data_IF_871336257894
#
_entry.id   IF_871336257894
#
_cell.length_a   1.000
_cell.length_b   1.000
_cell.length_c   1.000
_cell.angle_alpha   90.00
_cell.angle_beta   90.00
_cell.angle_gamma   90.00
#
_symmetry.space_group_name_H-M   'P 1'
#
loop_
_entity.id
_entity.type
_entity.pdbx_description
1 polymer ?
#
# COMPACT_ATOMS: atom_id res chain seq x y z
N UNK A 1 5.43 -6.34 21.00
CA UNK A 1 4.73 -6.98 19.39
C UNK A 1 3.76 -6.02 19.32
N UNK A 2 3.56 -5.44 17.50
CA UNK A 2 2.51 -4.76 17.28
C UNK A 2 1.26 -6.20 16.41
N UNK A 3 0.30 -5.21 16.18
CA UNK A 3 -0.46 -6.20 15.34
C UNK A 3 -1.38 -5.48 14.48
N UNK A 4 -1.55 -5.59 13.07
CA UNK A 4 -2.11 -5.21 12.34
C UNK A 4 -3.34 -6.05 12.01
N UNK A 5 -4.19 -5.83 12.75
CA UNK A 5 -6.07 -7.01 12.66
C UNK A 5 -6.20 -7.22 11.45
N UNK A 6 -6.08 -9.04 10.88
CA UNK A 6 -6.24 -9.23 9.53
C UNK A 6 -4.82 -9.06 8.64
N UNK A 7 -4.00 -9.39 8.78
CA UNK A 7 -2.76 -8.94 8.25
C UNK A 7 -1.47 -9.34 8.61
N UNK A 8 -0.86 -9.08 9.57
CA UNK A 8 0.36 -9.06 10.06
C UNK A 8 0.51 -8.71 11.53
N UNK A 9 1.38 -9.51 12.42
CA UNK A 9 1.76 -9.10 13.69
C UNK A 9 3.84 -9.09 13.11
N UNK A 10 3.97 -8.22 13.94
CA UNK A 10 4.90 -7.32 14.20
C UNK A 10 6.02 -7.62 15.40
N UNK A 11 6.93 -8.67 16.06
CA UNK A 11 7.73 -8.88 16.92
C UNK A 11 8.83 -8.45 17.16
N UNK A 12 9.26 -7.71 17.96
CA UNK A 12 10.50 -6.77 18.03
C UNK A 12 11.29 -7.29 19.41
N UNK A 13 12.62 -7.63 19.17
CA UNK A 13 13.49 -8.07 20.32
C UNK A 13 14.86 -6.76 20.53
N UNK A 14 14.92 -6.48 21.20
CA UNK A 14 16.28 -5.74 21.74
C UNK A 14 16.24 -4.97 23.47
N UNK A 15 17.64 -5.36 23.63
CA UNK A 15 18.17 -4.54 24.71
C UNK A 15 18.61 -3.19 24.82
N UNK A 16 18.36 -2.07 25.92
CA UNK A 16 17.68 -2.45 27.29
C UNK A 16 15.97 -2.64 26.91
N UNK A 17 16.05 -3.30 28.08
CA UNK A 17 14.41 -3.34 28.94
C UNK A 17 14.13 -2.00 29.56
N UNK A 18 12.65 -1.23 29.43
CA UNK A 18 12.48 -0.69 30.88
C UNK A 18 12.25 -1.53 32.16
N UNK A 19 11.56 -0.47 32.84
CA UNK A 19 11.05 -0.70 34.32
C UNK A 19 9.97 -2.01 33.81
N UNK A 20 9.04 -2.22 32.96
CA UNK A 20 7.94 -2.83 32.72
C UNK A 20 8.17 -4.48 31.58
N UNK A 21 9.66 -4.21 31.43
CA UNK A 21 10.12 -5.07 30.40
C UNK A 21 10.43 -5.34 29.37
N UNK A 22 9.51 -3.80 28.69
CA UNK A 22 9.67 -3.56 27.45
C UNK A 22 11.12 -3.57 26.68
N UNK A 23 11.23 -4.05 25.69
CA UNK A 23 12.53 -2.80 24.75
C UNK A 23 11.99 -2.10 24.33
N UNK A 24 12.77 -1.14 24.45
CA UNK A 24 12.97 0.69 24.03
C UNK A 24 12.80 0.86 22.91
N UNK A 25 14.18 0.40 22.45
CA UNK A 25 14.04 0.72 20.96
C UNK A 25 13.55 -0.29 20.19
N UNK A 26 12.25 -1.40 21.03
CA UNK A 26 11.70 -2.28 19.79
C UNK A 26 10.52 -0.97 20.53
N UNK A 27 9.92 -0.30 21.17
CA UNK A 27 9.02 0.41 21.04
C UNK A 27 9.06 1.54 19.89
N UNK A 28 10.50 2.45 20.49
CA UNK A 28 10.73 3.38 19.19
C UNK A 28 10.28 3.16 18.00
N UNK A 29 11.41 2.10 17.55
CA UNK A 29 10.91 1.23 16.00
C UNK A 29 9.85 1.03 16.03
N UNK A 30 8.66 0.28 16.61
CA UNK A 30 7.38 0.23 16.32
C UNK A 30 6.92 1.31 16.02
N UNK A 31 6.92 2.40 16.75
CA UNK A 31 5.97 3.42 16.43
C UNK A 31 6.39 4.80 15.20
N UNK A 32 7.99 4.72 14.64
CA UNK A 32 8.69 5.02 13.62
C UNK A 32 7.55 4.33 12.42
N UNK A 33 7.65 3.12 12.44
CA UNK A 33 6.88 1.82 11.72
C UNK A 33 5.40 2.40 11.34
N UNK A 34 4.78 2.95 12.78
CA UNK A 34 3.55 3.01 12.72
C UNK A 34 3.39 4.42 11.71
N UNK A 35 4.07 5.79 12.65
CA UNK A 35 3.98 6.50 11.96
C UNK A 35 4.32 6.72 10.40
N UNK A 36 5.57 5.52 9.93
CA UNK A 36 5.81 5.67 8.27
C UNK A 36 4.81 5.37 7.27
N UNK A 37 4.28 4.18 8.00
CA UNK A 37 3.07 3.47 7.29
C UNK A 37 1.79 3.88 7.43
N UNK A 38 1.67 4.80 8.29
CA UNK A 38 0.03 5.39 9.06
C UNK A 38 -0.87 4.47 9.33
N UNK A 39 -0.29 3.38 9.97
CA UNK A 39 -0.78 2.11 10.71
C UNK A 39 -1.23 2.18 12.22
N UNK A 40 -2.36 3.13 12.08
CA UNK A 40 -3.11 3.34 13.37
C UNK A 40 -3.70 2.53 13.82
N UNK A 41 -3.51 1.64 15.30
CA UNK A 41 -4.10 0.65 15.53
C UNK A 41 -5.41 0.66 15.92
N UNK A 42 -6.04 2.08 16.24
CA UNK A 42 -7.09 2.75 16.75
C UNK A 42 -7.82 3.42 15.56
N UNK A 43 -7.67 2.70 14.40
CA UNK A 43 -8.39 3.58 13.26
C UNK A 43 -9.45 2.73 13.03
N UNK A 44 -10.54 3.01 12.92
CA UNK A 44 -11.75 2.40 12.76
C UNK A 44 -11.61 0.89 11.25
N UNK A 45 -11.73 -0.24 12.18
CA UNK A 45 -11.76 -1.60 11.48
C UNK A 45 -12.37 -1.22 10.39
N UNK A 46 -12.22 -0.92 8.95
CA UNK A 46 -12.95 -1.21 7.60
C UNK A 46 -12.80 -1.99 7.11
N UNK A 47 -14.40 -2.29 6.80
CA UNK A 47 -14.71 -3.92 6.67
C UNK A 47 -13.12 -4.04 4.80
N UNK A 48 -13.30 -5.57 5.13
CA UNK A 48 -12.08 -6.19 4.57
C UNK A 48 -12.58 -5.80 3.17
N UNK A 49 -13.18 -4.86 2.36
CA UNK A 49 -13.86 -4.64 1.16
C UNK A 49 -12.83 -5.02 0.16
N UNK A 50 -12.12 -5.78 -0.57
CA UNK A 50 -10.90 -5.76 -1.97
C UNK A 50 -11.11 -3.86 -2.56
N UNK A 51 -9.93 -3.29 -2.53
CA UNK A 51 -9.91 -2.07 -3.25
C UNK A 51 -10.35 -2.53 -4.67
N UNK A 52 -10.10 -3.68 -5.67
CA UNK A 52 -9.83 -4.46 -6.32
C UNK A 52 -11.48 -4.03 -7.19
N UNK A 53 -12.02 -3.74 -7.66
CA UNK A 53 -13.22 -3.66 -8.21
C UNK A 53 -13.37 -4.43 -9.46
N UNK A 54 -12.63 -4.47 -10.48
CA UNK A 54 -12.46 -5.02 -11.52
C UNK A 54 -11.08 -5.59 -12.57
N UNK A 55 -11.05 -6.47 -13.02
CA UNK A 55 -9.49 -6.51 -13.82
C UNK A 55 -9.82 -6.86 -15.28
N UNK A 56 -9.30 -6.81 -16.10
CA UNK A 56 -9.73 -6.72 -17.50
C UNK A 56 -8.07 -7.51 -18.09
N UNK A 57 -7.96 -8.25 -18.69
CA UNK A 57 -6.89 -8.51 -19.68
C UNK A 57 -7.46 -8.01 -21.30
N UNK A 58 -6.74 -6.75 -21.91
CA UNK A 58 -6.82 -6.57 -23.42
C UNK A 58 -5.49 -6.15 -24.18
N UNK A 59 -5.47 -6.62 -25.11
CA UNK A 59 -4.63 -6.53 -26.24
C UNK A 59 -3.27 -6.37 -25.21
N UNK A 60 -2.99 -6.82 -24.41
CA UNK A 60 -1.71 -7.26 -23.41
C UNK A 60 -1.63 -6.10 -22.44
N UNK A 61 -2.88 -5.50 -22.22
CA UNK A 61 -2.36 -4.62 -21.09
C UNK A 61 -3.79 -4.83 -20.26
N UNK A 62 -3.12 -5.43 -19.05
CA UNK A 62 -3.74 -5.70 -17.93
C UNK A 62 -4.21 -4.41 -17.02
N UNK A 63 -5.67 -4.30 -16.85
CA UNK A 63 -6.01 -3.38 -16.21
C UNK A 63 -6.45 -3.23 -15.14
N UNK A 64 -6.50 -2.99 -13.40
CA UNK A 64 -6.99 -3.05 -12.45
C UNK A 64 -7.66 -1.72 -12.16
N UNK A 65 -9.02 -1.70 -12.00
CA UNK A 65 -9.80 -0.84 -11.72
C UNK A 65 -10.21 -0.95 -10.03
N UNK A 66 -9.71 0.17 -9.22
CA UNK A 66 -9.58 0.47 -7.65
C UNK A 66 -10.46 1.62 -7.08
N UNK A 67 -10.87 0.81 -5.86
CA UNK A 67 -11.91 2.08 -5.81
C UNK A 67 -11.22 2.34 -4.14
N UNK A 68 -12.69 3.15 -3.31
CA UNK A 68 -12.61 3.90 -2.12
C UNK A 68 -11.31 4.25 -1.58
N UNK A 69 -10.82 4.29 -0.23
CA UNK A 69 -9.48 5.05 -0.06
C UNK A 69 -8.54 4.46 0.28
N UNK A 70 -7.21 4.78 -0.04
CA UNK A 70 -5.79 4.05 -0.53
C UNK A 70 -4.91 4.05 0.68
N UNK A 71 -4.96 3.59 1.66
CA UNK A 71 -3.95 3.35 2.87
C UNK A 71 -3.17 2.45 2.49
N UNK A 72 -2.37 1.81 3.65
CA UNK A 72 -1.47 0.85 3.36
C UNK A 72 -2.17 -0.31 3.28
N UNK A 73 -3.29 -0.68 3.76
CA UNK A 73 -3.92 -2.00 3.39
C UNK A 73 -4.44 -2.34 2.49
N UNK A 74 -5.13 -1.31 1.51
CA UNK A 74 -6.06 -1.54 0.70
C UNK A 74 -4.95 -1.10 -0.47
N UNK A 75 -3.30 -0.70 -0.56
CA UNK A 75 -2.69 -0.45 -1.12
C UNK A 75 -1.88 -1.79 -1.31
N UNK A 76 -1.37 -2.65 -0.19
CA UNK A 76 -0.78 -3.36 0.20
C UNK A 76 -1.27 -4.95 -0.71
N UNK A 77 -3.09 -4.91 -0.67
CA UNK A 77 -3.18 -6.06 -1.05
C UNK A 77 -3.31 -5.39 -2.64
N UNK A 78 -3.65 -4.43 -3.51
CA UNK A 78 -3.60 -3.82 -4.76
C UNK A 78 -2.02 -4.68 -5.27
N UNK A 79 -1.15 -4.17 -4.33
CA UNK A 79 0.61 -3.90 -5.06
C UNK A 79 0.98 -5.70 -5.21
N UNK A 80 -0.13 -6.86 -3.93
CA UNK A 80 -0.31 -8.02 -3.83
C UNK A 80 -0.25 -8.88 -5.51
N UNK A 81 -2.08 -8.45 -5.89
CA UNK A 81 -2.04 -8.43 -6.97
C UNK A 81 -1.34 -8.27 -8.21
N UNK A 82 -1.13 -7.07 -8.15
CA UNK A 82 -0.28 -7.05 -9.17
C UNK A 82 0.93 -7.95 -9.40
N UNK A 83 1.80 -8.03 -8.42
CA UNK A 83 2.72 -8.64 -8.55
C UNK A 83 2.55 -9.83 -8.75
N UNK A 84 1.47 -10.75 -8.07
CA UNK A 84 0.74 -12.59 -8.71
C UNK A 84 0.69 -12.35 -9.76
N UNK A 85 0.02 -11.29 -10.53
CA UNK A 85 -0.44 -10.75 -11.75
C UNK A 85 1.36 -11.20 -13.04
N UNK A 86 2.20 -10.24 -12.50
CA UNK A 86 3.29 -10.31 -13.44
C UNK A 86 3.73 -11.34 -12.96
N UNK A 87 4.01 -12.47 -12.15
CA UNK A 87 5.05 -14.12 -12.24
C UNK A 87 4.03 -14.97 -13.05
N UNK A 88 2.73 -14.54 -13.07
CA UNK A 88 1.73 -15.60 -14.14
C UNK A 88 1.85 -15.39 -15.72
N UNK A 89 1.93 -14.01 -15.87
CA UNK A 89 1.56 -13.37 -17.13
C UNK A 89 2.67 -13.21 -17.80
N UNK A 90 3.16 -13.15 -19.19
CA UNK A 90 4.40 -12.22 -20.00
C UNK A 90 4.41 -10.94 -19.72
N UNK A 91 5.25 -10.12 -20.30
CA UNK A 91 5.62 -8.63 -19.69
C UNK A 91 4.82 -7.99 -20.63
N UNK A 92 4.16 -7.03 -19.97
CA UNK A 92 3.17 -6.20 -21.20
C UNK A 92 3.01 -5.33 -20.76
N UNK A 93 1.96 -4.41 -20.65
CA UNK A 93 1.06 -3.07 -19.60
C UNK A 93 0.37 -3.68 -18.53
N UNK A 94 0.56 -3.22 -17.05
CA UNK A 94 -0.11 -3.07 -16.33
C UNK A 94 -0.40 -1.51 -16.20
N UNK A 95 -2.08 -1.88 -15.72
CA UNK A 95 -2.74 -0.15 -16.06
C UNK A 95 -3.03 -0.32 -14.19
N UNK A 96 -3.71 0.97 -14.05
CA UNK A 96 -3.89 0.75 -12.29
C UNK A 96 -4.95 2.05 -12.65
N UNK A 97 -6.22 2.06 -12.37
CA UNK A 97 -7.47 3.05 -12.53
C UNK A 97 -7.99 3.52 -11.38
N UNK A 98 -7.57 5.05 -10.84
CA UNK A 98 -7.92 5.44 -9.98
C UNK A 98 -8.94 6.07 -10.03
N UNK A 99 -10.19 6.26 -10.63
CA UNK A 99 -11.07 7.24 -10.88
C UNK A 99 -12.14 7.00 -9.77
N UNK A 100 -12.12 5.77 -9.55
CA UNK A 100 -13.08 5.17 -8.48
C UNK A 100 -12.78 5.38 -6.63
N UNK A 101 -11.01 5.90 -6.59
CA UNK A 101 -10.71 6.22 -5.50
C UNK A 101 -11.33 7.89 -4.87
N UNK A 102 -11.33 7.54 -3.80
CA UNK A 102 -11.84 8.67 -2.82
C UNK A 102 -11.17 9.45 -1.91
N UNK A 103 -9.57 8.91 -1.96
CA UNK A 103 -8.47 9.04 -1.46
C UNK A 103 -7.15 8.35 -1.06
N UNK A 104 -6.11 8.70 -1.27
CA UNK A 104 -5.10 8.14 -1.31
C UNK A 104 -4.31 8.37 -0.24
N UNK A 105 -3.60 7.64 0.54
CA UNK A 105 -2.43 8.16 1.38
C UNK A 105 -1.21 8.13 1.32
N UNK A 106 -0.10 9.09 1.72
CA UNK A 106 1.01 9.60 1.29
C UNK A 106 1.70 8.17 0.87
N UNK A 107 1.46 7.23 1.85
CA UNK A 107 1.97 5.65 1.40
C UNK A 107 1.78 4.97 0.29
N UNK A 108 0.38 5.22 0.24
CA UNK A 108 -0.20 4.55 -1.13
C UNK A 108 0.53 4.83 -2.44
N UNK A 109 1.31 6.44 -2.76
CA UNK A 109 2.80 6.87 -3.86
C UNK A 109 3.34 5.93 -3.74
N UNK A 110 4.01 5.86 -2.26
CA UNK A 110 5.28 5.36 -2.34
C UNK A 110 4.87 4.02 -2.62
N UNK A 111 3.69 3.46 -2.12
CA UNK A 111 4.16 1.20 -2.61
C UNK A 111 4.05 1.45 -4.17
N UNK A 112 3.05 2.03 -4.51
CA UNK A 112 2.72 1.97 -5.75
C UNK A 112 3.93 2.49 -6.60
N UNK A 113 4.79 3.61 -6.75
CA UNK A 113 6.21 3.63 -7.08
C UNK A 113 7.58 3.01 -7.81
N UNK A 114 7.14 2.24 -5.83
CA UNK A 114 7.93 1.55 -5.91
C UNK A 114 7.58 -0.13 -6.48
N UNK A 115 5.92 -0.21 -6.98
CA UNK A 115 6.05 -1.37 -7.46
C UNK A 115 6.00 -1.34 -9.15
N UNK A 116 5.66 -0.25 -9.49
CA UNK A 116 6.33 0.43 -10.70
C UNK A 116 7.52 0.65 -11.44
N UNK A 117 8.32 0.48 -10.32
CA UNK A 117 10.20 0.06 -10.51
C UNK A 117 10.21 -1.38 -10.62
N UNK A 118 9.86 -2.00 -9.80
CA UNK A 118 10.11 -3.64 -9.33
C UNK A 118 9.25 -3.81 -11.25
N UNK A 119 7.72 -3.79 -11.58
CA UNK A 119 7.70 -4.10 -12.25
C UNK A 119 8.32 -4.02 -13.76
N UNK A 120 8.82 -2.99 -14.06
CA UNK A 120 10.02 -2.33 -14.45
C UNK A 120 11.09 -2.60 -15.30
N UNK A 121 11.74 -3.50 -13.94
CA UNK A 121 12.95 -4.58 -14.17
C UNK A 121 12.29 -5.68 -14.46
N UNK A 122 11.23 -6.09 -14.37
CA UNK A 122 11.02 -7.56 -15.13
C UNK A 122 10.42 -7.24 -16.28
N UNK A 123 10.07 -6.25 -17.39
CA UNK A 123 10.38 -5.85 -18.48
C UNK A 123 8.47 -5.17 -18.98
N UNK A 124 7.80 -5.21 -17.65
CA UNK A 124 6.55 -4.34 -17.66
C UNK A 124 6.83 -3.13 -17.27
N UNK A 125 5.30 -2.29 -18.82
CA UNK A 125 4.86 -1.12 -18.65
C UNK A 125 4.06 -0.77 -17.43
N UNK A 126 4.27 0.13 -16.90
CA UNK A 126 3.26 0.49 -15.78
C UNK A 126 2.58 1.68 -16.07
N UNK A 127 1.51 1.96 -16.08
CA UNK A 127 0.80 3.03 -16.14
C UNK A 127 -0.55 3.53 -15.05
N UNK A 128 -0.49 4.63 -14.89
CA UNK A 128 -1.31 4.99 -13.48
C UNK A 128 -2.48 5.80 -14.36
N UNK A 129 -3.59 5.77 -13.93
CA UNK A 129 -4.85 6.98 -14.42
C UNK A 129 -5.39 7.64 -13.25
N UNK A 130 -4.65 8.40 -12.89
CA UNK A 130 -5.10 9.03 -11.53
C UNK A 130 -5.40 10.72 -11.94
N UNK A 131 -6.29 10.96 -12.63
CA UNK A 131 -7.50 11.74 -12.97
C UNK A 131 -7.48 13.24 -12.28
N UNK A 132 -7.65 12.62 -10.78
CA UNK A 132 -8.05 13.49 -9.73
C UNK A 132 -6.68 14.00 -8.73
N UNK A 133 -5.26 13.37 -9.19
CA UNK A 133 -3.75 14.14 -9.22
C UNK A 133 -3.82 13.40 -7.44
N UNK A 134 -4.51 12.33 -6.97
CA UNK A 134 -4.74 11.77 -5.88
C UNK A 134 -3.27 11.78 -5.04
N UNK A 135 -2.11 10.80 -6.08
CA UNK A 135 -0.88 10.86 -6.13
C UNK A 135 -0.09 11.83 -5.75
N UNK A 136 -0.05 12.75 -6.33
CA UNK A 136 0.33 13.86 -6.54
C UNK A 136 1.53 14.48 -5.38
N UNK A 137 2.82 14.71 -5.58
CA UNK A 137 3.66 14.82 -4.46
C UNK A 137 3.59 16.04 -3.62
N UNK A 138 2.42 16.70 -4.02
CA UNK A 138 2.62 17.96 -3.63
C UNK A 138 1.01 18.11 -2.83
N UNK A 139 0.45 17.00 -3.02
CA UNK A 139 -0.73 16.84 -2.33
C UNK A 139 -0.18 17.18 0.01
N UNK A 140 0.36 17.96 0.15
CA UNK A 140 0.20 18.89 1.57
C UNK A 140 -0.83 19.03 1.69
N UNK A 141 -2.30 18.43 1.57
CA UNK A 141 -3.76 18.63 2.75
C UNK A 141 -3.14 18.94 4.03
N UNK A 142 -2.92 20.03 4.38
CA UNK A 142 -2.58 20.56 5.84
C UNK A 142 -3.88 20.01 6.13
N UNK A 143 -4.41 19.76 7.19
CA UNK A 143 -5.66 19.73 7.81
C UNK A 143 -5.18 20.54 9.63
N UNK A 144 -6.21 21.72 9.73
CA UNK A 144 -6.30 22.20 10.65
C UNK A 144 -6.28 21.65 11.72
#
# INVERSE_FOLDING_TARGET
VAILPGQFGIGVHSAPLDARGNSVRGVEALAELSDYFDMHLLGHPRSPLSPIVSTSDDDGVHTVAVRGELDFVSTAQLVHHLLDHSELAEPGTVRVDLSAVTRARPIAGRLLTATADDLRRYGWEFQLLDSACLLSPDGDNGAP
#
